data_IF_852618055350
#
_entry.id   IF_852618055350
#
_cell.length_a   1.000
_cell.length_b   1.000
_cell.length_c   1.000
_cell.angle_alpha   90.00
_cell.angle_beta   90.00
_cell.angle_gamma   90.00
#
_symmetry.space_group_name_H-M   'P 1'
#
loop_
_entity.id
_entity.type
_entity.pdbx_description
1 polymer ?
#
# COMPACT_ATOMS: atom_id res chain seq x y z
N UNK A 1 32.18 -35.52 28.28
CA UNK A 1 31.34 -35.80 27.24
C UNK A 1 30.04 -35.63 26.91
N UNK A 2 29.88 -34.20 25.78
CA UNK A 2 28.51 -33.69 25.39
C UNK A 2 27.31 -34.65 24.97
N UNK A 3 26.17 -34.89 25.67
CA UNK A 3 25.32 -35.59 25.22
C UNK A 3 24.25 -34.71 24.32
N UNK A 4 24.51 -35.03 23.15
CA UNK A 4 23.45 -34.55 22.10
C UNK A 4 22.14 -35.69 22.54
N UNK A 5 21.32 -34.43 23.21
CA UNK A 5 19.79 -35.09 23.17
C UNK A 5 19.43 -34.36 21.66
N UNK A 6 18.99 -35.27 20.96
CA UNK A 6 18.21 -35.14 19.50
C UNK A 6 17.00 -35.10 20.27
N UNK A 7 16.10 -33.35 19.45
CA UNK A 7 14.74 -33.65 19.87
C UNK A 7 13.90 -34.43 18.80
N UNK A 8 13.67 -35.26 18.75
CA UNK A 8 12.55 -35.53 17.79
C UNK A 8 10.95 -34.62 17.51
N UNK A 9 10.78 -34.02 16.85
CA UNK A 9 10.06 -33.41 16.40
C UNK A 9 9.27 -34.61 15.89
N UNK A 10 7.79 -34.98 16.95
CA UNK A 10 6.79 -35.63 15.94
C UNK A 10 5.82 -34.99 15.46
N UNK A 11 5.86 -35.39 14.07
CA UNK A 11 4.85 -34.44 13.45
C UNK A 11 3.35 -34.42 13.65
N UNK A 12 2.82 -33.96 14.74
CA UNK A 12 1.60 -33.80 15.18
C UNK A 12 1.04 -33.14 13.92
N UNK A 13 0.32 -34.18 12.91
CA UNK A 13 -0.81 -34.27 12.28
C UNK A 13 -1.17 -32.74 11.73
N UNK A 14 -0.62 -32.94 10.38
CA UNK A 14 -1.59 -31.70 9.08
C UNK A 14 -2.94 -31.78 9.41
N UNK A 15 -4.00 -30.93 9.84
CA UNK A 15 -5.27 -30.96 9.69
C UNK A 15 -5.18 -32.04 7.39
N UNK A 16 -6.34 -32.46 7.77
CA UNK A 16 -6.40 -33.03 6.29
C UNK A 16 -7.26 -31.85 5.18
N UNK A 17 -6.07 -31.50 4.95
CA UNK A 17 -6.78 -30.85 3.97
C UNK A 17 -7.48 -31.08 2.70
N UNK A 18 -9.05 -30.69 2.96
CA UNK A 18 -9.92 -31.31 1.80
C UNK A 18 -9.40 -30.49 0.54
N UNK A 19 -9.13 -30.81 0.08
CA UNK A 19 -8.96 -30.39 -1.24
C UNK A 19 -9.97 -30.34 -2.46
N UNK A 20 -11.18 -30.02 -1.71
CA UNK A 20 -12.31 -29.86 -2.12
C UNK A 20 -12.53 -28.81 -3.34
N UNK A 21 -12.62 -29.45 -4.76
CA UNK A 21 -12.73 -28.25 -6.01
C UNK A 21 -12.75 -27.29 -6.04
N UNK A 22 -11.37 -27.05 -7.01
CA UNK A 22 -10.50 -25.70 -7.56
C UNK A 22 -10.85 -24.03 -7.30
N UNK A 23 -10.54 -24.13 -5.71
CA UNK A 23 -10.06 -23.32 -5.42
C UNK A 23 -8.54 -22.86 -4.59
N UNK A 24 -7.91 -21.67 -4.94
CA UNK A 24 -6.59 -22.11 -5.49
C UNK A 24 -6.21 -21.97 -4.03
N UNK A 25 -6.94 -21.12 -2.93
CA UNK A 25 -6.73 -20.72 -1.78
C UNK A 25 -7.78 -21.19 -0.86
N UNK A 26 -7.25 -22.30 -0.05
CA UNK A 26 -8.25 -22.43 1.08
C UNK A 26 -8.68 -21.81 2.08
N UNK A 27 -9.99 -21.34 2.69
CA UNK A 27 -10.71 -20.75 3.65
C UNK A 27 -9.37 -20.93 4.63
N UNK A 28 -8.93 -21.57 5.27
CA UNK A 28 -7.91 -21.62 6.09
C UNK A 28 -6.59 -20.50 6.09
N UNK A 29 -6.15 -20.40 5.04
CA UNK A 29 -5.34 -19.51 4.64
C UNK A 29 -6.17 -18.29 4.76
N UNK A 30 -7.21 -17.94 3.94
CA UNK A 30 -8.04 -16.30 4.27
C UNK A 30 -7.93 -15.65 5.79
N UNK A 31 -8.36 -17.14 6.70
CA UNK A 31 -8.72 -16.19 8.20
C UNK A 31 -7.11 -16.32 8.27
N UNK A 32 -6.19 -16.85 8.51
CA UNK A 32 -4.53 -16.88 9.15
C UNK A 32 -4.31 -15.47 8.55
N UNK A 33 -4.35 -14.75 7.56
CA UNK A 33 -4.04 -13.96 6.39
C UNK A 33 -5.09 -12.56 7.42
N UNK A 34 -6.13 -13.17 8.04
CA UNK A 34 -6.68 -12.10 8.62
C UNK A 34 -6.33 -11.63 10.00
N UNK A 35 -6.25 -13.23 10.69
CA UNK A 35 -5.71 -13.01 11.89
C UNK A 35 -4.30 -12.25 12.21
N UNK A 36 -3.53 -12.17 11.21
CA UNK A 36 -2.15 -10.83 10.88
C UNK A 36 -2.45 -9.94 10.95
N UNK A 37 -3.18 -9.41 10.19
CA UNK A 37 -3.91 -8.49 9.47
C UNK A 37 -4.56 -7.64 10.67
N UNK A 38 -5.45 -8.09 12.19
CA UNK A 38 -6.05 -7.75 13.22
C UNK A 38 -4.71 -7.90 14.41
N UNK A 39 -3.55 -8.20 14.07
CA UNK A 39 -2.49 -9.06 14.88
C UNK A 39 -2.03 -8.11 16.10
N UNK A 40 -2.20 -6.61 15.56
CA UNK A 40 -1.49 -5.44 16.42
C UNK A 40 -3.20 -4.28 16.40
N UNK A 41 -3.99 -4.94 16.76
CA UNK A 41 -5.80 -4.64 17.20
C UNK A 41 -5.83 -5.01 18.44
N UNK A 42 -6.20 -3.94 19.24
CA UNK A 42 -6.46 -3.78 20.86
C UNK A 42 -7.86 -4.91 20.71
N UNK A 43 -7.52 -5.56 22.16
CA UNK A 43 -8.94 -6.37 22.52
C UNK A 43 -10.56 -5.48 22.33
N UNK A 44 -9.92 -4.53 22.69
CA UNK A 44 -11.83 -3.72 22.84
C UNK A 44 -11.59 -3.60 21.57
N UNK A 45 -11.21 -3.05 20.62
CA UNK A 45 -11.32 -2.80 19.15
C UNK A 45 -11.11 -3.92 18.13
N UNK A 46 -11.08 -5.02 18.58
CA UNK A 46 -11.00 -6.54 17.97
C UNK A 46 -12.79 -6.89 18.29
N UNK A 47 -13.44 -6.60 19.55
CA UNK A 47 -14.57 -6.78 20.11
C UNK A 47 -15.55 -5.83 19.20
N UNK A 48 -14.75 -4.49 19.11
CA UNK A 48 -16.03 -3.43 18.27
C UNK A 48 -15.90 -3.83 16.93
N UNK A 49 -14.86 -4.42 16.41
CA UNK A 49 -14.95 -4.84 14.56
C UNK A 49 -15.49 -6.00 14.29
N UNK A 50 -15.51 -7.01 15.88
CA UNK A 50 -16.31 -7.98 15.42
C UNK A 50 -17.48 -8.48 15.82
N UNK A 51 -18.19 -7.31 16.55
CA UNK A 51 -19.60 -7.05 17.21
C UNK A 51 -19.63 -8.33 18.36
N UNK A 52 -18.27 -8.67 19.18
CA UNK A 52 -18.27 -9.35 20.25
C UNK A 52 -18.26 -11.11 19.65
N UNK A 53 -18.40 -11.35 18.39
CA UNK A 53 -18.08 -12.25 17.81
C UNK A 53 -16.72 -12.99 17.74
N UNK A 54 -16.88 -14.04 18.55
CA UNK A 54 -15.05 -15.03 18.70
C UNK A 54 -15.02 -16.03 17.53
N UNK A 55 -15.90 -16.15 16.33
CA UNK A 55 -15.77 -16.30 14.87
C UNK A 55 -14.60 -16.10 14.18
N UNK A 56 -13.99 -16.53 13.74
CA UNK A 56 -12.93 -16.10 12.28
C UNK A 56 -13.70 -15.86 11.07
N UNK A 57 -15.12 -15.76 10.58
CA UNK A 57 -15.86 -15.25 9.87
C UNK A 57 -16.06 -13.52 10.13
N UNK A 58 -14.50 -13.14 9.26
CA UNK A 58 -14.44 -12.36 9.08
C UNK A 58 -14.52 -11.12 8.06
N UNK A 59 -15.68 -11.89 7.01
CA UNK A 59 -16.98 -11.63 6.56
C UNK A 59 -17.99 -10.50 6.94
N UNK A 60 -18.12 -11.44 8.41
CA UNK A 60 -19.47 -10.70 9.24
C UNK A 60 -18.56 -9.44 10.27
N UNK A 61 -17.56 -8.82 9.90
CA UNK A 61 -16.95 -8.13 11.09
C UNK A 61 -17.09 -6.66 9.97
N UNK A 62 -16.95 -6.03 10.88
CA UNK A 62 -17.12 -4.42 10.35
C UNK A 62 -15.85 -4.02 9.57
N UNK A 63 -15.82 -3.21 8.45
CA UNK A 63 -15.06 -2.92 8.00
C UNK A 63 -14.50 -4.16 6.66
N UNK A 64 -15.40 -5.13 6.71
CA UNK A 64 -14.62 -6.08 5.83
C UNK A 64 -15.64 -6.14 4.91
N UNK A 65 -15.70 -6.72 3.13
CA UNK A 65 -16.44 -6.66 2.55
C UNK A 65 -15.86 -8.35 1.49
N UNK A 66 -16.84 -8.73 1.56
CA UNK A 66 -16.12 -10.26 0.98
C UNK A 66 -17.35 -10.49 -0.36
N UNK A 67 -16.67 -11.33 -1.40
CA UNK A 67 -17.19 -11.32 -2.68
C UNK A 67 -17.41 -13.17 -2.69
N UNK A 68 -18.32 -13.90 -2.97
CA UNK A 68 -17.84 -15.34 -2.78
C UNK A 68 -17.21 -16.14 -1.55
N UNK A 69 -17.33 -15.06 -0.55
CA UNK A 69 -16.79 -15.71 0.65
C UNK A 69 -15.14 -15.19 0.23
N UNK A 70 -14.82 -14.45 0.07
CA UNK A 70 -13.52 -13.92 -0.16
C UNK A 70 -13.14 -12.42 0.37
N UNK A 71 -12.31 -11.69 1.04
CA UNK A 71 -12.09 -10.87 1.37
C UNK A 71 -11.85 -9.99 0.01
N UNK A 72 -12.11 -9.14 -0.14
CA UNK A 72 -12.25 -7.92 -1.56
C UNK A 72 -12.06 -6.85 -1.35
N UNK A 73 -12.43 -5.91 0.31
CA UNK A 73 -12.12 -4.83 0.64
C UNK A 73 -11.93 -5.03 2.29
N UNK A 74 -11.21 -3.89 2.52
CA UNK A 74 -11.23 -3.37 3.92
C UNK A 74 -11.18 -1.96 3.75
N UNK A 75 -12.07 -1.45 4.88
CA UNK A 75 -12.73 0.09 4.93
C UNK A 75 -12.75 0.54 6.37
N UNK A 76 -11.69 1.40 6.96
CA UNK A 76 -11.71 1.72 8.28
C UNK A 76 -11.23 3.36 8.19
N UNK A 77 -11.89 4.35 9.42
CA UNK A 77 -11.88 5.76 8.66
C UNK A 77 -12.69 6.21 10.30
N UNK A 78 -11.36 6.89 11.10
CA UNK A 78 -11.29 7.69 12.07
C UNK A 78 -11.22 6.56 13.19
N UNK A 79 -10.58 5.44 13.39
CA UNK A 79 -10.66 4.55 14.64
C UNK A 79 -9.10 4.56 14.74
N UNK A 80 -8.97 4.09 16.35
CA UNK A 80 -7.45 4.29 16.89
C UNK A 80 -7.20 2.82 17.83
N UNK A 81 -7.56 1.35 17.52
CA UNK A 81 -7.95 0.84 17.81
C UNK A 81 -6.25 -0.13 17.73
N UNK A 82 -5.12 0.50 17.43
CA UNK A 82 -4.05 -0.13 16.84
C UNK A 82 -3.60 -0.33 15.37
N UNK A 83 -2.64 -0.56 15.25
CA UNK A 83 -2.51 -0.98 13.57
C UNK A 83 -3.01 -2.15 12.53
N UNK A 84 -2.92 -2.14 11.83
CA UNK A 84 -3.92 -2.85 10.87
C UNK A 84 -2.64 -3.10 9.98
N UNK A 85 -2.10 -4.24 9.72
CA UNK A 85 -1.05 -5.10 8.85
C UNK A 85 -1.29 -5.44 7.61
N UNK A 86 -1.32 -4.29 6.80
CA UNK A 86 -1.73 -4.48 5.53
C UNK A 86 -0.80 -5.42 4.87
N UNK A 87 0.23 -5.86 4.82
CA UNK A 87 1.24 -6.50 4.57
C UNK A 87 1.21 -7.93 4.38
N UNK A 88 -0.03 -8.83 5.34
CA UNK A 88 -0.90 -9.38 5.45
C UNK A 88 -2.08 -10.16 4.75
N UNK A 89 -2.64 -8.89 4.14
CA UNK A 89 -3.62 -8.81 3.78
C UNK A 89 -4.11 -9.86 2.42
N UNK A 90 -5.07 -10.66 2.69
CA UNK A 90 -5.36 -11.72 1.28
C UNK A 90 -4.95 -10.98 -0.42
N UNK A 91 -4.37 -11.92 -1.25
CA UNK A 91 -3.91 -11.59 -2.69
C UNK A 91 -4.93 -10.95 -3.05
N UNK A 92 -6.33 -11.23 -2.78
CA UNK A 92 -7.63 -10.86 -3.39
C UNK A 92 -8.13 -10.11 -3.31
N UNK A 93 -7.49 -9.54 -1.80
CA UNK A 93 -7.88 -7.55 -1.40
C UNK A 93 -8.04 -6.94 -2.97
N UNK A 94 -9.09 -6.12 -3.29
CA UNK A 94 -8.95 -5.00 -4.39
C UNK A 94 -8.79 -3.51 -4.14
N UNK A 95 -9.54 -3.12 -2.67
CA UNK A 95 -9.49 -2.14 -1.85
C UNK A 95 -9.10 -2.11 -0.72
N UNK A 96 -8.46 -1.45 -0.56
CA UNK A 96 -7.64 -0.81 1.06
C UNK A 96 -8.06 0.68 1.46
N UNK A 97 -8.88 0.86 2.35
CA UNK A 97 -9.09 2.26 3.06
C UNK A 97 -9.12 2.01 4.05
N UNK A 98 -8.00 2.84 4.71
CA UNK A 98 -7.31 2.79 6.36
C UNK A 98 -6.69 4.25 6.43
N UNK A 99 -7.61 5.52 6.70
CA UNK A 99 -7.52 6.93 6.79
C UNK A 99 -8.14 7.33 8.54
N UNK A 100 -6.82 8.23 8.49
CA UNK A 100 -7.09 8.70 9.87
C UNK A 100 -7.38 8.16 11.35
N UNK A 101 -6.84 6.54 10.73
CA UNK A 101 -6.92 5.87 12.16
C UNK A 101 -5.27 5.57 13.02
N UNK A 102 -4.66 7.20 12.71
CA UNK A 102 -3.37 7.18 13.34
C UNK A 102 -2.17 5.19 13.21
N UNK A 103 -2.36 4.96 12.09
CA UNK A 103 -1.38 3.93 12.05
C UNK A 103 0.45 4.31 11.84
N UNK A 104 0.85 3.58 12.42
CA UNK A 104 2.38 4.03 12.80
C UNK A 104 3.62 2.71 12.72
N UNK A 105 3.47 1.99 11.45
CA UNK A 105 4.25 1.46 10.87
C UNK A 105 5.18 1.68 10.10
N UNK A 106 6.45 0.73 9.63
CA UNK A 106 7.00 1.21 8.48
C UNK A 106 5.99 0.35 6.78
N UNK A 107 5.77 1.21 5.70
CA UNK A 107 5.04 0.74 4.59
C UNK A 107 5.71 0.07 3.71
N UNK A 108 5.56 -1.12 3.62
CA UNK A 108 6.35 -1.77 1.77
C UNK A 108 5.11 -1.85 0.90
N UNK A 109 5.24 -0.89 0.12
CA UNK A 109 4.19 -0.53 -1.41
C UNK A 109 4.69 -2.08 -1.69
N UNK A 110 5.98 -2.69 -1.86
CA UNK A 110 5.97 -4.24 -2.90
C UNK A 110 5.12 -5.17 -2.24
N UNK A 111 4.59 -4.87 -0.98
CA UNK A 111 3.80 -6.28 -0.43
C UNK A 111 2.14 -5.18 -0.79
N UNK A 112 1.96 -4.72 -1.12
CA UNK A 112 0.57 -4.62 -1.38
C UNK A 112 0.03 -5.97 -2.08
N UNK A 113 -1.55 -6.25 -1.77
CA UNK A 113 -1.83 -7.27 -2.66
C UNK A 113 -1.93 -7.36 -3.98
N UNK A 114 -1.53 -8.46 -4.82
CA UNK A 114 -1.86 -8.30 -6.25
C UNK A 114 -2.82 -7.72 -6.85
N UNK A 115 -3.79 -7.90 -6.25
CA UNK A 115 -5.45 -7.73 -7.01
C UNK A 115 -5.62 -6.28 -6.53
N UNK A 116 -4.83 -5.49 -5.84
CA UNK A 116 -5.29 -3.74 -5.41
C UNK A 116 -5.23 -3.08 -6.56
N UNK A 117 -6.47 -2.36 -6.56
CA UNK A 117 -6.74 -1.52 -7.35
C UNK A 117 -6.94 -0.10 -6.77
N UNK A 118 -7.15 0.11 -4.87
CA UNK A 118 -7.28 1.42 -4.79
C UNK A 118 -6.72 1.10 -3.15
N UNK A 119 -5.71 1.77 -2.47
CA UNK A 119 -5.23 1.57 -1.97
C UNK A 119 -5.09 3.36 -1.37
N UNK A 120 -5.94 3.56 -0.15
CA UNK A 120 -6.08 4.98 0.51
C UNK A 120 -5.38 4.71 2.49
N UNK A 121 -4.47 5.62 2.50
CA UNK A 121 -3.75 5.39 3.47
C UNK A 121 -3.33 6.58 4.23
N UNK A 122 -4.32 7.59 3.42
CA UNK A 122 -3.76 8.98 3.73
C UNK A 122 -4.24 9.38 5.64
N UNK A 123 -3.42 10.51 5.64
CA UNK A 123 -4.00 10.97 7.01
C UNK A 123 -3.04 9.68 8.44
N UNK A 124 -2.46 9.38 8.45
CA UNK A 124 -1.93 8.30 8.93
C UNK A 124 -0.51 8.90 9.77
N UNK A 125 0.33 8.14 10.01
CA UNK A 125 2.28 7.99 10.76
C UNK A 125 2.62 7.06 9.82
N UNK A 126 2.49 6.53 8.96
CA UNK A 126 3.54 5.29 8.11
C UNK A 126 4.68 6.32 7.76
N UNK A 127 6.00 5.51 8.39
CA UNK A 127 7.00 5.95 7.48
C UNK A 127 7.85 4.72 6.71
N UNK A 128 8.69 5.08 6.29
CA UNK A 128 10.16 4.21 5.65
C UNK A 128 9.52 4.78 4.06
N UNK A 129 10.26 3.85 3.00
CA UNK A 129 10.30 4.21 1.21
C UNK A 129 9.15 3.57 0.67
N UNK A 130 9.12 4.53 -0.50
CA UNK A 130 7.93 4.60 -1.63
C UNK A 130 8.22 4.21 -3.01
N UNK A 131 7.86 2.77 -2.92
CA UNK A 131 8.58 2.06 -4.00
C UNK A 131 7.27 2.15 -5.00
N UNK A 132 8.06 3.29 -6.49
CA UNK A 132 7.18 2.86 -7.38
C UNK A 132 6.48 1.92 -8.36
N UNK A 133 8.09 1.70 -8.38
CA UNK A 133 8.71 0.70 -9.64
C UNK A 133 7.89 -0.92 -9.20
N UNK A 134 7.78 -1.15 -8.21
CA UNK A 134 7.04 -2.52 -7.88
C UNK A 134 5.38 -2.31 -7.57
N UNK A 135 4.55 -1.61 -7.70
CA UNK A 135 3.38 -1.61 -7.62
C UNK A 135 2.49 -2.72 -8.22
N UNK A 136 1.37 -3.32 -7.62
CA UNK A 136 0.03 -4.07 -8.27
C UNK A 136 0.36 -3.64 -9.63
N UNK A 137 0.10 -4.52 -10.93
CA UNK A 137 -0.35 -3.54 -11.94
C UNK A 137 -1.82 -3.05 -12.07
N UNK A 138 -2.65 -3.79 -11.48
CA UNK A 138 -3.76 -3.11 -11.36
C UNK A 138 -3.97 -2.20 -10.72
N UNK A 139 -3.21 -1.54 -10.01
CA UNK A 139 -3.55 0.12 -9.01
C UNK A 139 -3.90 1.32 -10.23
N UNK A 140 -5.03 1.57 -10.00
CA UNK A 140 -5.26 2.43 -10.63
C UNK A 140 -5.22 3.96 -9.44
N UNK A 141 -5.50 4.22 -7.90
CA UNK A 141 -5.08 4.53 -7.19
C UNK A 141 -4.40 4.47 -5.69
N UNK A 142 -3.50 5.10 -5.58
CA UNK A 142 -2.58 5.08 -4.55
C UNK A 142 -2.36 6.87 -4.02
N UNK A 143 -3.24 6.83 -2.43
CA UNK A 143 -3.34 7.92 -1.68
C UNK A 143 -2.82 7.55 -0.71
N UNK A 144 -1.21 8.29 -0.32
CA UNK A 144 -0.24 7.88 0.96
C UNK A 144 -0.13 9.19 1.45
N UNK A 145 -1.11 10.66 1.40
CA UNK A 145 -1.10 12.17 1.81
C UNK A 145 -1.08 11.95 3.48
N UNK A 146 -0.23 12.85 3.86
CA UNK A 146 -0.45 13.37 5.20
C UNK A 146 0.47 12.16 6.17
N UNK A 147 0.92 11.70 5.88
CA UNK A 147 2.02 10.83 6.24
C UNK A 147 3.50 10.87 6.74
N UNK A 148 4.32 10.34 7.00
CA UNK A 148 6.19 10.58 7.65
C UNK A 148 7.16 9.74 6.39
N UNK A 149 6.51 9.71 5.24
CA UNK A 149 6.87 8.46 3.89
C UNK A 149 8.29 9.38 3.80
N UNK A 150 8.59 8.86 3.34
CA UNK A 150 10.68 9.39 3.23
C UNK A 150 11.42 8.34 2.02
N UNK A 151 12.81 9.04 1.64
CA UNK A 151 13.43 8.35 0.86
C UNK A 151 13.09 8.62 -0.44
N UNK A 152 13.89 8.31 -1.94
CA UNK A 152 13.70 9.11 -3.03
C UNK A 152 12.45 8.11 -3.59
N UNK A 153 11.64 9.03 -4.70
CA UNK A 153 10.91 8.12 -5.41
C UNK A 153 10.88 8.28 -6.75
N UNK A 154 10.65 7.39 -7.43
CA UNK A 154 10.81 7.60 -8.82
C UNK A 154 9.22 7.36 -9.98
N UNK A 155 9.40 7.75 -10.55
CA UNK A 155 7.99 8.11 -11.48
C UNK A 155 8.15 7.59 -12.88
N UNK A 156 9.44 6.60 -13.42
CA UNK A 156 9.76 6.71 -14.85
C UNK A 156 9.01 5.15 -15.11
N UNK A 157 8.09 4.62 -13.88
CA UNK A 157 7.61 3.37 -14.31
C UNK A 157 6.55 3.09 -13.49
N UNK A 158 5.65 3.56 -14.14
CA UNK A 158 4.07 3.69 -12.79
C UNK A 158 3.32 2.84 -13.92
N UNK A 159 2.68 1.91 -13.32
CA UNK A 159 1.17 1.11 -13.66
C UNK A 159 0.66 1.68 -14.59
N UNK A 160 0.29 0.59 -15.85
CA UNK A 160 -0.79 1.23 -17.07
C UNK A 160 -1.81 1.69 -16.91
N UNK A 161 -2.23 1.47 -16.00
CA UNK A 161 -3.96 1.23 -14.73
C UNK A 161 -3.90 2.66 -14.36
N UNK A 162 -2.86 3.64 -13.44
CA UNK A 162 -2.84 4.45 -12.61
C UNK A 162 -3.30 5.75 -13.01
N UNK A 163 -3.88 6.01 -12.18
CA UNK A 163 -5.03 7.27 -13.20
C UNK A 163 -4.35 8.15 -11.56
N UNK A 164 -4.27 8.01 -10.13
CA UNK A 164 -4.12 9.29 -9.17
C UNK A 164 -2.66 8.51 -7.88
N UNK A 165 -1.90 9.28 -8.32
CA UNK A 165 -0.95 9.18 -7.14
C UNK A 165 -0.53 10.74 -6.12
N UNK A 166 -1.48 10.36 -4.75
CA UNK A 166 -1.20 11.48 -3.81
C UNK A 166 -0.40 10.68 -2.62
N UNK A 167 1.12 11.79 -2.96
CA UNK A 167 1.85 11.70 -1.83
C UNK A 167 2.43 12.95 -1.27
N UNK A 168 1.90 13.93 -1.95
CA UNK A 168 2.10 15.64 -0.87
C UNK A 168 1.96 15.51 1.11
N UNK A 169 2.32 16.33 1.39
CA UNK A 169 2.39 15.93 2.79
C UNK A 169 3.32 14.88 3.45
N UNK A 170 4.44 14.59 3.28
CA UNK A 170 5.28 14.12 3.73
C UNK A 170 6.34 14.19 4.31
N UNK A 171 7.33 13.12 4.54
CA UNK A 171 8.91 13.53 4.56
C UNK A 171 10.22 13.36 3.41
N UNK A 172 9.98 13.38 2.00
CA UNK A 172 10.48 13.16 0.92
C UNK A 172 11.08 14.29 0.50
N UNK A 173 12.29 14.01 0.76
CA UNK A 173 13.30 14.61 0.52
C UNK A 173 14.31 14.48 -1.21
N UNK A 174 13.86 15.00 -1.95
CA UNK A 174 14.65 14.59 -3.22
C UNK A 174 14.48 15.61 -4.04
N UNK A 175 16.24 16.27 -4.68
CA UNK A 175 15.93 17.93 -5.70
C UNK A 175 15.64 17.06 -7.04
N UNK A 176 16.18 16.04 -7.30
CA UNK A 176 15.33 16.04 -8.68
C UNK A 176 14.66 14.62 -8.52
N UNK A 177 13.56 14.48 -9.21
CA UNK A 177 12.77 13.08 -9.81
C UNK A 177 12.34 13.58 -11.12
N UNK A 178 12.88 12.21 -11.39
CA UNK A 178 12.51 11.96 -12.79
C UNK A 178 11.47 11.02 -12.66
N UNK A 179 10.52 11.85 -14.34
CA UNK A 179 9.60 10.55 -14.99
C UNK A 179 9.59 10.23 -16.24
N UNK A 180 9.22 9.40 -16.70
CA UNK A 180 9.26 8.74 -18.29
C UNK A 180 7.77 8.81 -18.97
N UNK A 181 7.22 8.30 -19.78
CA UNK A 181 6.15 8.07 -20.19
C UNK A 181 5.17 8.08 -19.49
N UNK A 182 4.34 8.94 -19.38
CA UNK A 182 3.17 8.83 -18.19
C UNK A 182 2.22 7.90 -18.76
N UNK A 183 1.28 7.28 -17.40
CA UNK A 183 0.45 5.74 -18.29
C UNK A 183 -0.64 6.75 -19.01
N UNK A 184 -1.14 6.28 -19.98
CA UNK A 184 -2.83 6.84 -20.72
C UNK A 184 -3.91 7.23 -19.75
N UNK A 185 -3.97 6.68 -18.30
CA UNK A 185 -5.24 7.14 -17.62
C UNK A 185 -4.28 8.09 -16.48
N UNK A 186 -3.66 7.98 -16.26
CA UNK A 186 -2.78 9.23 -15.34
C UNK A 186 -3.52 10.83 -15.41
N UNK A 187 -4.54 10.85 -14.40
CA UNK A 187 -5.01 11.81 -14.56
C UNK A 187 -4.10 13.21 -12.99
N UNK A 188 -3.92 12.50 -12.54
CA UNK A 188 -3.43 13.45 -11.72
C UNK A 188 -2.07 12.74 -10.90
N UNK A 189 -1.19 13.34 -10.22
CA UNK A 189 0.01 13.46 -9.18
C UNK A 189 0.01 14.64 -8.97
N UNK A 190 0.02 14.42 -7.07
CA UNK A 190 0.19 15.18 -6.32
C UNK A 190 1.37 15.07 -5.70
N UNK A 191 2.72 15.70 -5.45
CA UNK A 191 3.56 15.51 -4.66
C UNK A 191 4.19 16.24 -3.69
N UNK A 192 3.90 17.64 -3.64
CA UNK A 192 3.81 18.49 -2.74
C UNK A 192 2.72 19.26 -2.92
N UNK A 193 2.35 20.09 -1.64
CA UNK A 193 1.35 21.12 -1.44
C UNK A 193 2.72 22.53 -0.81
N UNK A 194 1.25 24.13 -1.16
CA UNK A 194 2.65 25.05 -0.52
C UNK A 194 2.59 24.86 0.76
N UNK A 195 2.12 24.02 1.50
CA UNK A 195 2.14 24.36 3.24
C UNK A 195 3.78 23.93 3.44
N UNK A 196 3.96 24.37 5.14
CA UNK A 196 5.22 24.17 6.35
C UNK A 196 5.46 22.50 5.96
N UNK A 197 4.94 21.47 6.35
CA UNK A 197 5.39 20.52 6.50
C UNK A 197 4.66 19.52 5.31
N UNK A 198 5.67 19.41 4.11
CA UNK A 198 5.72 18.68 3.15
C UNK A 198 7.63 18.09 2.50
N UNK A 199 6.45 17.88 1.46
CA UNK A 199 7.79 17.14 0.73
C UNK A 199 9.20 18.01 -0.08
N UNK A 200 9.99 17.71 0.30
CA UNK A 200 11.26 18.77 -0.52
C UNK A 200 11.83 18.41 -1.77
N UNK A 201 10.79 18.51 -2.80
CA UNK A 201 11.15 18.05 -3.90
C UNK A 201 11.66 19.17 -5.08
N UNK A 202 12.69 19.58 -5.49
CA UNK A 202 13.37 20.38 -6.10
C UNK A 202 12.38 20.66 -7.38
N UNK A 203 13.23 19.92 -8.19
CA UNK A 203 12.29 19.81 -9.40
C UNK A 203 12.16 18.64 -10.09
N UNK A 204 10.99 18.66 -11.37
CA UNK A 204 10.52 17.46 -11.77
C UNK A 204 11.53 17.20 -13.28
N UNK A 205 11.98 15.63 -13.62
CA UNK A 205 12.84 15.84 -14.94
C UNK A 205 12.00 14.62 -16.19
N UNK A 206 11.82 15.47 -17.12
CA UNK A 206 11.35 14.59 -18.23
C UNK A 206 12.97 13.96 -18.49
N UNK A 207 12.54 12.14 -18.81
CA UNK A 207 13.38 11.09 -19.57
C UNK A 207 13.19 11.62 -20.88
N UNK A 208 12.09 12.12 -21.52
CA UNK A 208 11.48 11.74 -22.86
C UNK A 208 11.07 12.92 -23.36
N UNK A 209 11.53 14.10 -24.15
CA UNK A 209 10.49 15.43 -24.17
C UNK A 209 8.93 15.17 -24.67
N UNK A 210 8.82 14.05 -25.34
CA UNK A 210 7.06 13.71 -25.65
C UNK A 210 6.56 13.47 -24.03
N UNK A 211 6.93 13.30 -23.10
CA UNK A 211 6.90 13.26 -21.82
C UNK A 211 6.59 14.98 -21.00
N UNK A 212 6.94 15.71 -21.89
CA UNK A 212 6.50 16.92 -21.37
C UNK A 212 5.42 17.82 -21.48
N UNK A 213 4.25 17.32 -22.69
CA UNK A 213 3.06 18.17 -22.91
C UNK A 213 2.04 17.42 -21.99
N UNK A 214 2.21 16.47 -21.61
CA UNK A 214 1.05 15.86 -20.66
C UNK A 214 1.57 16.43 -19.19
N UNK A 215 2.88 16.04 -18.80
CA UNK A 215 3.65 16.73 -17.39
C UNK A 215 2.59 17.89 -16.76
N UNK A 216 2.24 18.70 -17.42
CA UNK A 216 1.67 20.15 -16.71
C UNK A 216 0.57 19.80 -16.21
N UNK A 217 -0.22 18.71 -17.38
CA UNK A 217 -1.88 18.64 -16.86
C UNK A 217 -2.02 18.09 -15.67
N UNK A 218 -1.16 16.61 -15.51
CA UNK A 218 -0.83 15.41 -14.37
C UNK A 218 -0.49 16.26 -13.45
N UNK A 219 0.77 16.99 -13.03
CA UNK A 219 1.63 16.93 -12.12
C UNK A 219 0.54 18.67 -11.60
N UNK A 220 0.47 18.90 -10.58
CA UNK A 220 0.12 20.39 -9.82
C UNK A 220 1.38 21.12 -9.37
N UNK A 221 1.47 22.60 -9.22
CA UNK A 221 2.08 23.19 -7.85
C UNK A 221 2.28 22.69 -6.96
N UNK A 222 3.28 22.59 -6.06
CA UNK A 222 4.06 23.69 -6.55
C UNK A 222 5.16 23.39 -7.22
N UNK A 223 5.91 22.06 -7.43
CA UNK A 223 6.77 21.62 -7.98
C UNK A 223 6.92 21.76 -9.26
N UNK A 224 8.22 22.63 -9.59
CA UNK A 224 8.29 22.70 -10.75
C UNK A 224 8.64 21.67 -12.23
N UNK A 225 8.99 21.85 -13.15
CA UNK A 225 8.61 21.15 -14.06
C UNK A 225 9.90 21.52 -15.00
N UNK A 226 10.97 20.63 -15.38
CA UNK A 226 11.95 20.51 -16.01
C UNK A 226 12.43 19.71 -16.96
N UNK A 227 13.11 20.37 -17.96
CA UNK A 227 13.76 19.30 -19.06
C UNK A 227 15.01 19.39 -18.69
N UNK A 228 15.57 17.48 -19.01
CA UNK A 228 16.74 17.21 -19.21
C UNK A 228 17.36 17.50 -20.67
N UNK A 229 17.91 18.78 -20.92
CA UNK A 229 19.14 18.71 -21.47
C UNK A 229 20.25 18.39 -21.27
N UNK A 230 21.06 17.77 -22.09
CA UNK A 230 22.54 16.75 -22.39
C UNK A 230 22.91 18.23 -23.15
N UNK A 231 23.01 19.49 -23.05
CA UNK A 231 23.90 20.45 -22.75
C UNK A 231 24.92 20.36 -21.99
N UNK A 232 25.60 19.99 -21.26
CA UNK A 232 26.94 19.85 -20.63
C UNK A 232 28.15 18.67 -20.98
N UNK A 233 28.25 18.58 -22.45
CA UNK A 233 29.44 17.59 -22.96
C UNK A 233 29.34 18.52 -24.11
N UNK A 234 30.45 19.75 -24.78
CA UNK A 234 31.20 20.32 -25.44
C UNK A 234 32.30 20.63 -25.20
#
# INVERSE_FOLDING_TARGET
MFSLRALAITATEVPNILWNNGNPFPVEWENTLMDCFYSEITAEGTADYSNEDTSRNYCEWRGVVCTAGKVGRVIYDQQDYGNFDIHSLPPTVTRISIEHCLQHYMLHTRRLPRASQFCYLGNNQLFGSVELRTLPENLVTLRLSDNRLNGPIDLTNLPQKFAYLWLHRNAIEQSVVFFGRLPPNITAIRLATSGKRDNQIGELRALYPESLDRARQVFRPPVQIKFYSNEAIQ
#
